data_IF_779169145931
#
_entry.id   IF_779169145931
#
_cell.length_a   1.000
_cell.length_b   1.000
_cell.length_c   1.000
_cell.angle_alpha   90.00
_cell.angle_beta   90.00
_cell.angle_gamma   90.00
#
_symmetry.space_group_name_H-M   'P 1'
#
loop_
_entity.id
_entity.type
_entity.pdbx_description
1 polymer ?
#
# COMPACT_ATOMS: atom_id res chain seq x y z
N UNK A 1 -6.04 -6.14 27.58
CA UNK A 1 -5.18 -5.73 26.44
C UNK A 1 -6.36 -6.60 25.67
N UNK A 2 -6.08 -6.08 24.23
CA UNK A 2 -7.08 -6.65 23.19
C UNK A 2 -5.73 -7.82 22.70
N UNK A 3 -6.26 -8.85 22.26
CA UNK A 3 -5.41 -10.36 22.02
C UNK A 3 -5.15 -10.17 20.73
N UNK A 4 -3.90 -10.29 20.28
CA UNK A 4 -3.06 -10.67 18.76
C UNK A 4 -4.34 -11.13 17.62
N UNK A 5 -4.96 -12.13 17.90
CA UNK A 5 -6.02 -12.25 16.95
C UNK A 5 -7.25 -11.18 16.82
N UNK A 6 -7.78 -10.91 17.83
CA UNK A 6 -8.47 -9.72 17.76
C UNK A 6 -7.98 -8.43 17.03
N UNK A 7 -6.51 -7.78 17.03
CA UNK A 7 -6.09 -6.81 16.64
C UNK A 7 -6.13 -6.95 14.65
N UNK A 8 -5.81 -8.58 14.42
CA UNK A 8 -6.00 -9.06 13.08
C UNK A 8 -7.20 -9.23 12.61
N UNK A 9 -8.04 -9.10 13.08
CA UNK A 9 -9.47 -8.94 13.01
C UNK A 9 -10.25 -7.54 12.38
N UNK A 10 -9.49 -6.85 13.57
CA UNK A 10 -10.55 -5.48 13.63
C UNK A 10 -9.23 -4.92 12.25
N UNK A 11 -8.13 -5.31 11.84
CA UNK A 11 -7.36 -4.50 10.25
C UNK A 11 -8.14 -5.32 9.86
N UNK A 12 -8.50 -6.56 9.53
CA UNK A 12 -9.36 -7.16 8.19
C UNK A 12 -10.75 -6.54 8.25
N UNK A 13 -11.59 -6.15 9.32
CA UNK A 13 -12.65 -4.99 9.37
C UNK A 13 -12.23 -3.44 8.49
N UNK A 14 -11.71 -3.54 9.28
CA UNK A 14 -11.37 -2.11 8.71
C UNK A 14 -10.70 -1.93 7.34
N UNK A 15 -9.86 -2.78 6.69
CA UNK A 15 -9.36 -2.82 5.58
C UNK A 15 -10.37 -3.53 4.69
N UNK A 16 -11.20 -4.23 4.93
CA UNK A 16 -12.54 -4.55 3.98
C UNK A 16 -13.36 -2.87 3.78
N UNK A 17 -13.56 -2.14 5.07
CA UNK A 17 -14.11 -0.99 4.73
C UNK A 17 -13.59 0.05 4.14
N UNK A 18 -12.20 0.20 4.25
CA UNK A 18 -11.36 1.06 3.13
C UNK A 18 -11.55 0.87 1.98
N UNK A 19 -11.81 -1.05 1.57
CA UNK A 19 -11.60 -1.10 0.06
C UNK A 19 -13.11 -0.77 -0.72
N UNK A 20 -14.33 -1.29 0.53
CA UNK A 20 -15.56 -0.87 0.62
C UNK A 20 -15.57 0.70 -0.10
N UNK A 21 -14.94 1.62 1.05
CA UNK A 21 -14.91 3.43 0.94
C UNK A 21 -14.15 3.46 -0.53
N UNK A 22 -13.00 2.65 -0.81
CA UNK A 22 -12.34 3.10 -2.11
C UNK A 22 -13.34 2.83 -3.29
N UNK A 23 -13.77 2.11 -3.10
CA UNK A 23 -14.97 1.42 -4.56
C UNK A 23 -16.18 2.07 -4.67
N UNK A 24 -16.95 2.96 -3.82
CA UNK A 24 -17.80 3.84 -3.87
C UNK A 24 -17.07 5.73 -4.35
N UNK A 25 -15.97 5.63 -3.53
CA UNK A 25 -14.92 6.89 -3.65
C UNK A 25 -14.29 6.93 -5.56
N UNK A 26 -14.03 6.10 -5.65
CA UNK A 26 -13.20 5.74 -7.29
C UNK A 26 -13.99 5.20 -8.35
N UNK A 27 -15.52 5.15 -7.91
CA UNK A 27 -16.09 4.57 -9.25
C UNK A 27 -16.34 5.65 -10.18
N UNK A 28 -16.01 7.05 -9.39
CA UNK A 28 -15.94 8.02 -10.86
C UNK A 28 -14.93 7.93 -11.50
N UNK A 29 -14.03 7.08 -11.53
CA UNK A 29 -12.60 7.25 -12.25
C UNK A 29 -12.86 6.05 -13.23
N UNK A 30 -14.23 5.20 -13.18
CA UNK A 30 -14.54 4.31 -14.18
C UNK A 30 -15.60 4.46 -14.60
N UNK A 31 -17.00 5.64 -14.24
CA UNK A 31 -17.83 5.45 -15.23
C UNK A 31 -18.29 7.14 -15.63
N UNK A 32 -17.29 7.86 -14.50
CA UNK A 32 -17.84 9.67 -14.71
C UNK A 32 -17.95 9.72 -16.32
N UNK A 33 -16.67 9.25 -17.31
CA UNK A 33 -16.65 9.58 -18.54
C UNK A 33 -17.82 9.21 -18.97
N UNK A 34 -18.33 7.68 -19.10
CA UNK A 34 -19.55 7.41 -19.78
C UNK A 34 -20.71 7.74 -19.72
N UNK A 35 -20.97 7.90 -18.37
CA UNK A 35 -22.26 9.12 -18.07
C UNK A 35 -22.16 10.26 -18.39
N UNK A 36 -21.32 11.10 -18.57
CA UNK A 36 -21.33 12.83 -18.55
C UNK A 36 -21.81 12.58 -19.98
N UNK A 37 -20.89 11.85 -20.89
CA UNK A 37 -21.42 11.66 -22.45
C UNK A 37 -22.52 11.16 -22.71
N UNK A 38 -23.18 10.69 -21.86
CA UNK A 38 -24.74 10.17 -21.85
C UNK A 38 -24.66 9.24 -22.60
N UNK A 39 -23.68 7.83 -22.84
CA UNK A 39 -23.44 6.58 -23.40
C UNK A 39 -23.82 5.59 -22.67
N UNK A 40 -23.92 5.62 -21.31
CA UNK A 40 -24.55 4.33 -20.49
C UNK A 40 -25.21 5.07 -19.60
N UNK A 41 -26.87 4.94 -19.06
CA UNK A 41 -27.38 5.33 -18.17
C UNK A 41 -26.52 5.08 -16.40
N UNK A 42 -26.63 6.15 -15.54
CA UNK A 42 -25.65 5.67 -14.37
C UNK A 42 -26.10 4.34 -13.70
N UNK A 43 -26.88 3.67 -13.41
CA UNK A 43 -27.41 2.37 -13.26
C UNK A 43 -26.51 1.15 -13.69
N UNK A 44 -26.79 1.60 -15.27
CA UNK A 44 -26.15 0.26 -16.05
C UNK A 44 -24.21 0.37 -15.87
N UNK A 45 -24.37 1.47 -15.84
CA UNK A 45 -22.70 2.10 -15.49
C UNK A 45 -22.09 1.24 -14.43
N UNK A 46 -22.53 2.13 -13.42
CA UNK A 46 -22.45 0.89 -11.92
C UNK A 46 -22.29 -0.57 -11.95
N UNK A 47 -23.55 -1.06 -12.36
CA UNK A 47 -23.84 -2.27 -12.58
C UNK A 47 -22.41 -3.24 -13.41
N UNK A 48 -21.99 -2.71 -14.57
CA UNK A 48 -20.95 -3.09 -15.92
C UNK A 48 -19.59 -3.02 -14.35
N UNK A 49 -19.54 -1.62 -13.58
CA UNK A 49 -18.33 -1.38 -13.40
C UNK A 49 -18.07 -2.23 -12.05
N UNK A 50 -18.90 -2.45 -11.28
CA UNK A 50 -18.58 -3.08 -9.94
C UNK A 50 -18.55 -4.86 -10.66
N UNK A 51 -19.22 -5.62 -11.56
CA UNK A 51 -19.25 -6.56 -12.04
C UNK A 51 -17.40 -6.91 -12.28
N UNK A 52 -16.91 -5.70 -13.16
CA UNK A 52 -15.72 -5.69 -13.92
C UNK A 52 -14.58 -5.17 -12.99
N UNK A 53 -14.83 -4.55 -12.23
CA UNK A 53 -14.07 -4.40 -10.42
C UNK A 53 -13.75 -5.97 -9.78
N UNK A 54 -15.00 -6.35 -9.58
CA UNK A 54 -14.71 -7.45 -8.79
C UNK A 54 -13.80 -8.97 -9.77
N UNK A 55 -14.23 -8.75 -11.06
CA UNK A 55 -13.18 -9.94 -11.97
C UNK A 55 -11.83 -9.17 -11.80
N UNK A 56 -11.63 -7.97 -12.09
CA UNK A 56 -10.14 -7.13 -12.23
C UNK A 56 -9.45 -7.51 -11.02
N UNK A 57 -10.00 -7.88 -9.85
CA UNK A 57 -9.48 -7.39 -8.42
C UNK A 57 -9.12 -9.11 -8.44
N UNK A 58 -9.75 -10.29 -9.16
CA UNK A 58 -9.81 -11.64 -8.86
C UNK A 58 -7.87 -11.81 -9.80
N UNK A 59 -7.84 -11.06 -11.06
CA UNK A 59 -7.06 -11.32 -11.88
C UNK A 59 -5.29 -11.32 -11.67
N UNK A 60 -5.05 -10.70 -10.54
CA UNK A 60 -3.80 -10.38 -10.20
C UNK A 60 -3.16 -10.26 -8.42
N UNK A 61 -2.11 -10.64 -8.19
CA UNK A 61 -1.96 -10.29 -6.74
C UNK A 61 -0.65 -9.46 -6.41
N UNK A 62 -0.37 -9.19 -7.72
CA UNK A 62 1.15 -8.29 -7.94
C UNK A 62 1.42 -7.37 -6.83
N UNK A 63 0.62 -6.13 -7.45
CA UNK A 63 0.42 -4.89 -6.44
C UNK A 63 -0.07 -5.29 -4.82
N UNK A 64 -0.42 -6.35 -4.44
CA UNK A 64 -1.26 -6.78 -3.29
C UNK A 64 0.32 -7.03 -2.36
N UNK A 65 1.03 -7.70 -3.61
CA UNK A 65 2.62 -8.27 -2.42
C UNK A 65 3.39 -7.11 -2.49
N UNK A 66 3.34 -5.87 -3.19
CA UNK A 66 4.25 -5.05 -3.41
C UNK A 66 3.83 -4.16 -1.84
N UNK A 67 2.71 -3.84 -1.87
CA UNK A 67 2.33 -3.26 -0.89
C UNK A 67 2.30 -4.04 0.83
N UNK A 68 2.16 -5.40 0.43
CA UNK A 68 2.67 -6.04 1.77
C UNK A 68 4.26 -6.41 1.85
N UNK A 69 4.86 -5.94 1.35
CA UNK A 69 6.25 -5.84 1.42
C UNK A 69 7.10 -4.60 0.92
N UNK A 70 7.81 -4.17 1.72
CA UNK A 70 8.87 -3.00 1.64
C UNK A 70 8.63 -1.43 1.49
N UNK A 71 7.44 -1.88 2.30
CA UNK A 71 7.08 0.15 2.72
C UNK A 71 7.44 0.44 4.44
N UNK A 72 7.27 -0.81 4.79
CA UNK A 72 7.80 -0.60 6.26
C UNK A 72 8.41 -2.23 6.84
N UNK A 73 9.58 -1.41 7.79
CA UNK A 73 10.26 -2.74 7.93
C UNK A 73 9.89 -3.20 9.72
N UNK A 74 8.93 -4.33 9.04
CA UNK A 74 8.36 -5.49 10.18
C UNK A 74 9.35 -6.28 11.00
N UNK A 75 10.61 -6.43 10.62
CA UNK A 75 11.21 -7.32 11.71
C UNK A 75 12.37 -6.33 12.59
N UNK A 76 12.47 -4.73 12.23
CA UNK A 76 13.36 -4.06 12.90
C UNK A 76 12.98 -4.17 14.47
N UNK A 77 14.21 -4.18 15.08
CA UNK A 77 14.53 -3.64 16.33
C UNK A 77 14.28 -2.18 17.01
N UNK A 78 13.54 -2.15 17.30
CA UNK A 78 13.05 -0.67 18.27
C UNK A 78 14.07 -0.97 19.50
N UNK A 79 15.07 0.29 20.10
CA UNK A 79 15.75 -0.10 21.45
C UNK A 79 14.48 0.13 22.18
N UNK A 80 13.37 0.34 22.38
CA UNK A 80 12.56 -0.40 23.23
C UNK A 80 12.28 -1.78 23.37
N UNK A 81 12.51 -2.70 21.85
CA UNK A 81 12.47 -3.86 22.23
C UNK A 81 12.97 -4.45 22.72
N UNK A 82 14.73 -4.00 23.32
CA UNK A 82 15.48 -4.80 23.96
C UNK A 82 14.88 -4.51 25.55
N UNK A 83 14.35 -4.92 26.19
CA UNK A 83 13.73 -4.71 27.65
C UNK A 83 15.10 -4.72 28.71
N UNK A 84 16.06 -6.23 28.38
CA UNK A 84 17.20 -6.40 29.75
C UNK A 84 18.28 -6.02 28.90
N UNK A 85 18.96 -5.25 28.38
CA UNK A 85 20.03 -4.53 27.69
C UNK A 85 21.12 -5.31 28.57
N UNK A 86 21.14 -5.01 30.20
CA UNK A 86 22.44 -5.68 30.87
C UNK A 86 22.30 -7.36 30.42
N UNK A 87 21.15 -7.75 31.02
CA UNK A 87 20.71 -9.02 30.76
C UNK A 87 21.54 -9.71 29.23
N UNK A 88 21.20 -8.80 28.56
CA UNK A 88 21.20 -9.60 26.76
C UNK A 88 23.18 -9.17 27.11
N UNK A 89 23.69 -8.26 27.11
CA UNK A 89 24.73 -7.91 27.66
C UNK A 89 25.77 -9.20 27.94
N UNK A 90 24.92 -9.14 29.31
CA UNK A 90 25.71 -10.99 30.36
C UNK A 90 25.80 -11.58 29.61
N UNK A 91 24.32 -12.47 28.94
CA UNK A 91 23.92 -13.44 28.26
C UNK A 91 25.65 -13.68 26.98
N UNK A 92 25.59 -12.46 26.47
CA UNK A 92 26.32 -12.58 25.55
C UNK A 92 28.04 -12.69 25.67
N UNK A 93 28.25 -12.64 26.93
CA UNK A 93 29.21 -12.95 27.53
C UNK A 93 29.92 -14.32 27.90
N UNK A 94 28.45 -14.98 28.10
CA UNK A 94 28.40 -16.58 28.38
C UNK A 94 29.13 -17.40 27.24
N UNK A 95 29.93 -18.39 27.31
CA UNK A 95 30.27 -19.39 26.35
C UNK A 95 29.12 -20.61 26.22
N UNK A 96 28.38 -20.87 27.24
CA UNK A 96 27.64 -21.92 27.72
C UNK A 96 26.51 -21.85 26.92
N UNK A 97 26.17 -20.65 25.84
CA UNK A 97 24.94 -20.16 25.30
C UNK A 97 25.34 -20.45 23.99
N UNK A 98 24.86 -21.17 23.13
CA UNK A 98 25.94 -21.05 21.76
C UNK A 98 25.06 -19.96 20.81
N UNK A 99 23.52 -19.49 20.74
CA UNK A 99 23.46 -18.92 20.25
C UNK A 99 24.22 -17.18 20.80
N UNK A 100 23.85 -17.12 22.28
CA UNK A 100 24.27 -15.82 22.67
C UNK A 100 26.11 -16.02 22.11
N UNK A 101 26.71 -16.74 22.15
CA UNK A 101 28.26 -17.07 21.95
C UNK A 101 28.47 -16.53 20.32
N UNK A 102 27.77 -16.76 19.86
CA UNK A 102 27.85 -16.44 18.25
C UNK A 102 27.43 -15.17 17.97
N UNK A 103 26.04 -15.01 18.78
CA UNK A 103 26.18 -13.37 18.74
C UNK A 103 27.38 -12.75 19.08
N UNK A 104 27.86 -12.91 19.85
CA UNK A 104 28.44 -12.32 20.42
C UNK A 104 29.86 -12.09 19.55
N UNK A 105 30.70 -12.89 19.15
CA UNK A 105 31.03 -12.94 17.69
C UNK A 105 30.65 -12.26 16.67
N UNK A 106 29.77 -11.90 16.78
CA UNK A 106 29.30 -11.00 15.23
C UNK A 106 28.60 -9.35 16.00
N UNK A 107 29.51 -9.19 16.76
CA UNK A 107 28.79 -8.05 17.57
C UNK A 107 30.17 -7.21 16.94
N UNK A 108 30.21 -5.71 16.38
CA UNK A 108 30.97 -4.14 15.94
C UNK A 108 31.96 -4.47 17.37
N UNK A 109 33.05 -3.90 16.95
CA UNK A 109 34.37 -3.53 17.99
C UNK A 109 33.70 -2.63 19.15
N UNK A 110 32.78 -1.29 18.43
CA UNK A 110 32.54 -0.11 19.38
C UNK A 110 31.34 -0.96 20.26
N UNK A 111 30.34 -2.15 20.32
CA UNK A 111 29.75 -2.27 20.54
C UNK A 111 29.88 -3.43 21.43
N UNK A 112 31.09 -4.44 21.25
CA UNK A 112 31.49 -5.16 22.38
C UNK A 112 32.26 -4.46 23.30
N UNK A 113 33.07 -2.83 22.85
CA UNK A 113 33.38 -2.24 23.99
C UNK A 113 32.23 -1.89 24.93
N UNK A 114 31.01 -1.57 24.19
CA UNK A 114 29.60 -1.02 24.78
C UNK A 114 29.25 -2.31 26.16
N UNK A 115 29.32 -3.44 25.75
CA UNK A 115 28.88 -4.52 26.19
C UNK A 115 29.42 -4.78 27.62
N UNK A 116 30.74 -5.07 27.74
CA UNK A 116 31.93 -5.24 28.29
C UNK A 116 31.98 -4.11 29.57
N UNK A 117 31.13 -2.80 29.72
CA UNK A 117 31.49 -1.84 29.79
C UNK A 117 30.17 -1.35 31.33
N UNK A 118 30.50 -2.05 32.04
CA UNK A 118 29.69 -1.87 33.43
C UNK A 118 28.90 -0.56 33.73
N UNK A 119 29.93 0.25 33.33
CA UNK A 119 29.16 1.53 33.63
C UNK A 119 28.46 2.53 32.59
N UNK A 120 28.74 1.40 31.55
CA UNK A 120 27.31 2.27 30.12
C UNK A 120 25.92 2.66 31.12
N UNK A 121 25.39 4.04 29.97
CA UNK A 121 23.84 3.99 30.22
C UNK A 121 22.90 3.52 30.10
N UNK A 122 22.08 2.95 30.52
CA UNK A 122 21.00 1.78 30.09
C UNK A 122 20.55 1.73 28.63
N UNK A 123 20.16 3.14 28.70
CA UNK A 123 19.78 3.54 27.05
C UNK A 123 20.47 3.41 26.24
N UNK A 124 21.71 3.79 26.14
CA UNK A 124 23.19 3.91 25.09
C UNK A 124 23.40 2.37 24.51
N UNK A 125 23.65 1.32 25.75
CA UNK A 125 23.36 0.06 25.36
C UNK A 125 22.31 -0.97 24.80
N UNK A 126 20.87 -0.23 25.06
CA UNK A 126 19.91 -0.62 24.79
C UNK A 126 19.48 0.03 23.13
N UNK A 127 20.14 1.28 22.53
CA UNK A 127 20.24 1.29 21.36
C UNK A 127 21.14 0.88 20.81
N UNK A 128 22.84 0.36 20.89
CA UNK A 128 23.62 0.17 20.47
C UNK A 128 23.29 -1.36 19.86
N UNK A 129 22.84 -2.45 21.26
CA UNK A 129 22.18 -3.47 20.72
C UNK A 129 21.32 -4.20 19.75
N UNK A 130 20.34 -2.80 19.76
CA UNK A 130 18.99 -2.86 18.62
C UNK A 130 19.31 -2.63 17.50
N UNK A 131 20.86 -1.69 17.11
CA UNK A 131 21.42 -1.35 16.08
C UNK A 131 22.06 -3.10 15.36
N UNK A 132 23.13 -3.45 16.25
CA UNK A 132 23.77 -4.67 16.31
C UNK A 132 22.88 -5.80 15.77
N UNK A 133 21.77 -6.09 16.66
CA UNK A 133 20.32 -6.93 15.72
C UNK A 133 20.25 -6.91 14.77
N UNK A 134 19.93 -5.27 14.38
CA UNK A 134 19.01 -4.69 13.46
C UNK A 134 19.75 -5.66 12.52
N UNK A 135 21.57 -5.08 12.04
CA UNK A 135 22.09 -5.46 11.37
C UNK A 135 22.52 -7.32 11.07
N UNK A 136 22.42 -8.20 12.25
CA UNK A 136 22.59 -9.63 12.33
C UNK A 136 21.66 -10.11 11.54
N UNK A 137 20.05 -9.28 11.52
CA UNK A 137 18.88 -9.66 11.00
C UNK A 137 18.87 -9.75 9.45
N UNK A 138 19.96 -9.35 8.53
CA UNK A 138 19.91 -8.89 7.63
C UNK A 138 21.07 -9.54 6.80
N UNK A 139 22.19 -9.74 7.38
CA UNK A 139 23.75 -10.32 7.28
C UNK A 139 24.32 -11.28 7.38
N UNK A 140 23.68 -12.48 8.55
CA UNK A 140 23.88 -13.47 8.96
C UNK A 140 22.93 -14.61 8.77
N UNK A 141 23.08 -15.76 8.99
CA UNK A 141 22.04 -16.97 9.18
C UNK A 141 22.43 -17.29 10.52
N UNK A 142 21.37 -16.94 10.79
CA UNK A 142 21.10 -17.59 12.36
C UNK A 142 20.85 -18.93 12.76
N UNK A 143 20.34 -19.39 11.60
CA UNK A 143 19.34 -20.96 12.03
C UNK A 143 21.27 -21.88 11.78
N UNK A 144 21.25 -22.50 13.12
CA UNK A 144 21.73 -24.06 12.73
C UNK A 144 21.37 -24.86 14.14
N UNK A 145 21.05 -26.01 13.83
CA UNK A 145 20.35 -26.65 14.67
C UNK A 145 20.66 -26.91 16.32
N UNK A 146 22.15 -26.71 16.22
CA UNK A 146 22.97 -26.99 17.86
C UNK A 146 22.81 -25.57 18.18
N UNK A 147 22.05 -24.41 17.44
CA UNK A 147 22.41 -22.88 18.12
C UNK A 147 21.21 -22.81 18.72
N UNK A 148 19.90 -24.12 18.65
CA UNK A 148 18.47 -23.91 18.92
C UNK A 148 17.86 -24.73 19.31
N UNK A 149 19.06 -26.03 20.18
CA UNK A 149 18.31 -27.31 20.32
C UNK A 149 17.77 -27.35 22.08
N UNK A 150 17.81 -26.38 22.40
CA UNK A 150 16.46 -26.09 23.86
C UNK A 150 15.59 -25.31 23.55
N UNK A 151 15.60 -24.52 22.31
CA UNK A 151 14.80 -23.66 22.17
C UNK A 151 13.64 -24.56 21.63
N UNK A 152 12.23 -24.02 21.75
CA UNK A 152 10.97 -23.96 21.61
C UNK A 152 10.83 -23.26 20.56
N UNK A 153 10.93 -24.23 19.01
CA UNK A 153 11.07 -23.37 18.01
C UNK A 153 9.34 -24.03 17.22
N UNK A 154 8.76 -23.26 16.83
CA UNK A 154 6.87 -23.85 15.90
C UNK A 154 8.21 -24.41 14.43
N UNK A 155 7.41 -25.84 13.96
CA UNK A 155 7.33 -26.32 13.30
C UNK A 155 7.90 -25.45 11.78
N UNK A 156 7.16 -24.93 11.83
CA UNK A 156 7.02 -23.56 10.16
C UNK A 156 8.03 -23.15 10.28
N UNK A 157 8.26 -22.16 11.45
CA UNK A 157 9.67 -21.28 12.07
C UNK A 157 10.76 -21.98 11.37
N UNK A 158 11.24 -23.24 11.31
CA UNK A 158 12.23 -24.38 11.51
C UNK A 158 12.40 -24.67 10.00
N UNK A 159 11.26 -25.24 9.01
CA UNK A 159 11.42 -25.23 7.74
C UNK A 159 11.45 -23.78 7.30
N UNK A 160 11.06 -23.15 7.24
CA UNK A 160 11.65 -22.00 6.80
C UNK A 160 13.08 -21.40 7.01
N UNK A 161 13.64 -21.62 8.20
CA UNK A 161 14.92 -21.56 8.60
C UNK A 161 16.15 -22.37 8.01
N UNK A 162 15.48 -23.32 7.43
CA UNK A 162 16.39 -24.40 6.69
C UNK A 162 16.68 -23.77 5.20
N UNK A 163 15.87 -23.17 4.98
CA UNK A 163 15.80 -22.54 3.48
C UNK A 163 16.78 -21.27 3.46
N UNK A 164 16.77 -20.37 4.97
CA UNK A 164 17.42 -19.16 4.71
C UNK A 164 18.29 -18.56 4.09
N UNK A 165 19.32 -19.51 4.02
CA UNK A 165 20.52 -18.94 3.44
C UNK A 165 20.18 -18.86 1.74
N UNK A 166 19.26 -19.57 1.07
CA UNK A 166 18.71 -18.95 0.08
C UNK A 166 17.81 -17.74 -0.42
N UNK A 167 17.64 -17.43 0.57
CA UNK A 167 16.56 -16.11 1.26
C UNK A 167 16.96 -14.40 0.90
N UNK A 168 15.74 -13.76 0.46
CA UNK A 168 16.57 -12.33 0.01
C UNK A 168 16.60 -11.81 1.83
N UNK A 169 17.35 -10.66 1.47
CA UNK A 169 17.71 -10.23 3.19
C UNK A 169 16.70 -9.79 4.49
N UNK A 170 15.87 -9.44 3.40
CA UNK A 170 14.04 -9.21 3.76
C UNK A 170 13.80 -10.33 4.43
N UNK A 171 13.77 -11.28 4.05
CA UNK A 171 12.97 -12.35 3.88
C UNK A 171 13.83 -12.86 5.20
N UNK A 172 15.13 -13.18 5.17
CA UNK A 172 15.94 -14.00 6.18
C UNK A 172 16.04 -12.91 7.55
N UNK A 173 15.63 -11.31 7.42
CA UNK A 173 15.54 -10.77 8.66
C UNK A 173 14.22 -11.06 9.32
N UNK A 174 12.91 -11.26 9.05
CA UNK A 174 11.66 -11.69 9.36
C UNK A 174 11.67 -13.11 10.49
N UNK A 175 12.67 -13.82 9.50
CA UNK A 175 12.73 -15.27 10.09
C UNK A 175 14.08 -15.22 11.20
N UNK A 176 15.29 -14.34 11.17
CA UNK A 176 15.85 -14.22 12.21
C UNK A 176 15.22 -13.83 13.38
N UNK A 177 14.50 -12.55 12.97
CA UNK A 177 13.97 -11.69 14.07
C UNK A 177 12.80 -12.91 14.86
N UNK A 178 11.89 -13.97 14.27
CA UNK A 178 10.98 -14.69 15.16
C UNK A 178 12.18 -15.95 15.89
N UNK A 179 12.74 -16.23 14.98
CA UNK A 179 14.06 -16.91 16.06
C UNK A 179 14.96 -16.50 16.92
N UNK A 180 15.23 -15.21 17.05
CA UNK A 180 15.38 -14.04 18.27
C UNK A 180 14.63 -14.36 19.31
N UNK A 181 13.27 -13.76 19.01
CA UNK A 181 12.16 -13.51 19.82
C UNK A 181 11.92 -14.54 20.95
N UNK A 182 11.94 -16.07 19.82
CA UNK A 182 11.97 -17.43 20.55
C UNK A 182 12.85 -17.63 21.52
N UNK A 183 13.94 -17.87 20.95
CA UNK A 183 15.20 -17.86 21.97
C UNK A 183 15.37 -17.17 23.32
N UNK A 184 15.64 -15.89 23.14
CA UNK A 184 15.60 -14.63 23.99
C UNK A 184 14.22 -14.21 24.65
N UNK A 185 12.63 -14.74 24.77
CA UNK A 185 11.66 -13.86 25.18
C UNK A 185 11.50 -13.55 26.38
N UNK A 186 12.75 -13.42 27.58
CA UNK A 186 12.61 -12.35 28.75
C UNK A 186 13.15 -11.38 28.61
N UNK A 187 13.95 -11.19 27.24
CA UNK A 187 15.21 -9.98 27.46
C UNK A 187 14.70 -9.10 25.89
N UNK A 188 14.00 -9.39 25.04
CA UNK A 188 13.96 -9.33 23.73
C UNK A 188 12.21 -9.07 23.86
N UNK A 189 11.45 -7.71 23.82
CA UNK A 189 9.59 -7.59 23.34
C UNK A 189 9.72 -8.32 21.60
N UNK A 190 8.37 -9.45 21.78
CA UNK A 190 7.32 -9.54 20.64
C UNK A 190 7.43 -7.99 19.77
N UNK A 191 6.69 -7.64 18.56
CA UNK A 191 6.53 -6.35 17.58
C UNK A 191 5.75 -6.57 17.46
N UNK A 192 4.95 -7.62 17.32
CA UNK A 192 3.80 -8.26 16.55
C UNK A 192 2.35 -7.22 16.59
N UNK A 193 2.29 -7.46 18.13
CA UNK A 193 1.06 -6.23 18.52
C UNK A 193 0.77 -4.35 18.30
N UNK A 194 2.21 -4.32 18.82
CA UNK A 194 2.56 -3.04 18.31
C UNK A 194 2.23 -2.71 16.58
N UNK A 195 3.28 -3.69 15.93
CA UNK A 195 2.70 -3.53 14.74
C UNK A 195 1.58 -3.94 13.66
N UNK A 196 0.65 -4.25 14.60
CA UNK A 196 -1.15 -4.59 13.94
C UNK A 196 -1.42 -3.15 14.54
N UNK A 197 -1.04 -2.47 15.95
CA UNK A 197 -1.49 -0.98 15.27
C UNK A 197 -1.21 0.15 14.77
N UNK A 198 0.24 -0.07 14.17
CA UNK A 198 0.82 0.83 13.26
C UNK A 198 -0.58 0.55 12.33
N UNK A 199 -1.04 -1.12 11.63
CA UNK A 199 -1.34 -1.05 10.25
C UNK A 199 -2.83 -0.25 10.62
N UNK A 200 -3.09 -0.78 12.16
CA UNK A 200 -4.84 -0.43 12.34
C UNK A 200 -4.88 1.28 12.43
N UNK A 201 -3.71 2.12 12.81
CA UNK A 201 -3.74 3.46 12.69
C UNK A 201 -3.79 3.93 10.97
N UNK A 202 -2.68 3.13 10.30
CA UNK A 202 -2.46 3.50 9.40
C UNK A 202 -4.06 3.30 8.37
N UNK A 203 -4.95 2.59 8.47
CA UNK A 203 -6.16 2.13 8.28
C UNK A 203 -7.28 3.38 8.63
N UNK A 204 -7.25 3.43 9.59
CA UNK A 204 -8.09 4.76 10.38
C UNK A 204 -8.15 5.85 9.59
N UNK A 205 -6.28 6.30 9.39
CA UNK A 205 -5.93 7.73 8.80
C UNK A 205 -6.35 7.63 7.47
N UNK A 206 -6.16 6.76 6.52
CA UNK A 206 -6.80 6.38 5.56
C UNK A 206 -8.29 6.79 5.02
N UNK A 207 -9.10 6.07 5.62
CA UNK A 207 -10.07 5.84 5.86
C UNK A 207 -10.83 7.49 6.19
N UNK A 208 -10.47 7.83 7.18
CA UNK A 208 -11.12 9.05 7.72
C UNK A 208 -10.88 10.16 6.83
N UNK A 209 -9.28 10.33 6.08
CA UNK A 209 -9.05 11.20 4.83
C UNK A 209 -10.47 10.89 3.81
N UNK A 210 -10.50 9.58 3.20
CA UNK A 210 -10.98 9.44 2.30
C UNK A 210 -12.53 9.39 2.45
N UNK A 211 -13.46 9.47 3.35
CA UNK A 211 -14.41 10.08 3.96
C UNK A 211 -14.54 11.46 3.84
N UNK A 212 -13.77 11.97 4.59
CA UNK A 212 -13.04 13.82 4.02
C UNK A 212 -13.85 14.17 3.36
N UNK A 213 -12.03 13.94 1.79
CA UNK A 213 -12.58 14.40 0.53
C UNK A 213 -13.79 13.74 -0.29
N UNK A 214 -14.50 12.83 0.15
CA UNK A 214 -15.55 12.16 -0.52
C UNK A 214 -16.63 13.21 0.03
N UNK A 215 -16.54 13.47 1.41
CA UNK A 215 -17.65 14.43 1.59
C UNK A 215 -18.05 15.88 1.05
N UNK A 216 -16.27 16.74 0.86
CA UNK A 216 -16.57 17.81 0.20
C UNK A 216 -16.15 17.39 -1.33
N UNK A 217 -16.32 16.34 -2.11
CA UNK A 217 -16.26 16.04 -2.97
C UNK A 217 -15.18 16.27 -4.02
N UNK A 218 -13.91 16.17 -3.32
CA UNK A 218 -12.83 16.34 -3.81
C UNK A 218 -12.26 15.08 -4.21
N UNK A 219 -11.72 15.28 -5.74
CA UNK A 219 -11.26 13.78 -6.15
C UNK A 219 -9.60 13.47 -5.32
N UNK A 220 -9.83 12.67 -4.10
CA UNK A 220 -8.67 12.39 -3.53
C UNK A 220 -7.87 10.60 -4.33
N UNK A 221 -6.51 10.68 -3.82
CA UNK A 221 -6.35 9.16 -4.12
C UNK A 221 -6.08 8.64 -3.12
N UNK A 222 -7.14 7.36 -2.82
CA UNK A 222 -7.08 6.10 -1.96
C UNK A 222 -5.72 5.94 -1.66
N UNK A 223 -4.92 5.67 -2.45
CA UNK A 223 -3.15 5.60 -2.67
C UNK A 223 -2.35 5.92 -1.96
N UNK A 224 -2.18 7.12 -1.88
CA UNK A 224 -1.94 8.32 -1.67
C UNK A 224 -2.62 7.92 -0.06
N UNK A 225 -3.62 8.09 0.55
CA UNK A 225 -4.36 8.09 1.62
C UNK A 225 -3.24 7.11 2.63
N UNK A 226 -3.75 5.64 2.14
CA UNK A 226 -3.01 4.62 2.32
C UNK A 226 -1.32 4.91 2.65
N UNK A 227 -0.65 5.43 1.72
CA UNK A 227 0.65 5.40 2.22
C UNK A 227 1.12 6.18 3.13
N UNK A 228 0.32 7.78 3.12
CA UNK A 228 0.66 8.24 4.15
C UNK A 228 0.10 8.25 5.60
N UNK A 229 -0.86 7.41 5.56
CA UNK A 229 -1.06 6.68 6.62
C UNK A 229 -0.15 5.71 7.31
N UNK A 230 0.50 4.84 6.33
CA UNK A 230 1.14 4.17 6.84
C UNK A 230 2.70 4.90 7.28
N UNK A 231 2.79 5.29 6.66
CA UNK A 231 4.36 6.23 7.14
C UNK A 231 4.28 7.26 8.07
N UNK A 232 2.45 8.02 8.46
CA UNK A 232 2.47 8.90 9.87
C UNK A 232 2.54 7.75 10.95
N UNK A 233 2.01 6.60 10.80
CA UNK A 233 1.72 5.47 11.82
C UNK A 233 3.07 5.12 12.39
N UNK A 234 4.13 4.75 11.22
CA UNK A 234 5.19 4.11 11.53
C UNK A 234 6.30 5.46 12.19
N UNK A 235 6.14 6.27 11.64
CA UNK A 235 6.84 7.35 12.31
C UNK A 235 6.92 7.50 13.24
N UNK A 236 5.70 8.17 14.27
CA UNK A 236 5.13 8.37 15.39
C UNK A 236 5.50 7.29 16.20
N UNK A 237 5.14 5.64 15.53
CA UNK A 237 5.98 4.56 16.59
C UNK A 237 7.13 4.62 16.61
N UNK A 238 7.91 4.36 15.48
CA UNK A 238 9.84 4.03 15.83
C UNK A 238 10.12 4.89 14.77
N UNK A 239 10.09 5.88 14.61
CA UNK A 239 11.05 7.23 13.83
C UNK A 239 11.07 7.23 12.29
N UNK A 240 11.65 7.90 12.10
CA UNK A 240 12.15 7.69 9.80
C UNK A 240 12.70 6.60 9.91
N UNK A 241 13.45 5.85 11.04
CA UNK A 241 13.97 4.55 10.49
C UNK A 241 13.27 3.55 10.13
N UNK A 242 11.98 3.22 10.72
CA UNK A 242 10.84 1.96 10.37
C UNK A 242 10.83 2.37 9.00
N UNK A 243 10.67 3.37 8.08
CA UNK A 243 9.80 3.19 7.07
C UNK A 243 10.82 3.24 6.16
N UNK A 244 10.55 2.16 4.71
CA UNK A 244 11.97 1.88 3.77
C UNK A 244 11.27 3.17 3.02
N UNK A 245 12.18 4.01 3.15
CA UNK A 245 12.72 5.23 1.88
C UNK A 245 13.04 4.89 0.54
N UNK A 246 14.02 3.49 0.68
CA UNK A 246 14.14 3.23 -1.05
C UNK A 246 13.41 2.52 -1.29
N UNK A 247 12.16 1.95 -0.80
CA UNK A 247 11.09 0.99 -1.31
C UNK A 247 9.96 2.01 -1.53
N UNK A 248 9.97 3.00 -0.49
CA UNK A 248 8.56 4.15 -0.67
C UNK A 248 8.71 5.05 -2.24
N UNK A 249 9.76 5.29 -2.21
CA UNK A 249 10.50 5.90 -3.28
C UNK A 249 10.24 5.37 -4.42
N UNK A 250 10.84 4.14 -4.05
CA UNK A 250 10.83 3.13 -5.92
C UNK A 250 9.88 2.60 -5.89
N UNK A 251 9.06 2.08 -5.05
CA UNK A 251 7.79 1.03 -5.39
C UNK A 251 6.61 2.24 -5.50
N UNK A 252 6.64 2.97 -4.78
CA UNK A 252 5.57 4.31 -4.87
C UNK A 252 5.34 5.44 -5.37
N UNK A 253 6.45 5.97 -4.40
CA UNK A 253 6.94 7.48 -5.09
C UNK A 253 6.62 8.07 -6.97
N UNK A 254 7.68 6.90 -7.10
CA UNK A 254 8.45 7.28 -9.13
C UNK A 254 7.16 6.74 -9.49
N UNK A 255 6.15 5.50 -9.58
CA UNK A 255 5.01 5.12 -10.44
C UNK A 255 3.59 6.30 -9.77
N UNK A 256 3.36 7.06 -9.00
CA UNK A 256 2.60 7.40 -8.15
C UNK A 256 2.93 9.07 -8.91
N UNK A 257 3.76 9.70 -9.10
CA UNK A 257 4.24 10.63 -10.07
C UNK A 257 4.29 10.58 -11.45
N UNK A 258 5.02 9.43 -11.52
CA UNK A 258 5.29 8.82 -12.97
C UNK A 258 4.28 8.72 -13.92
N UNK A 259 3.05 8.04 -13.34
CA UNK A 259 1.73 7.35 -13.74
C UNK A 259 0.92 8.18 -14.61
N UNK A 260 0.72 9.70 -13.94
CA UNK A 260 -0.34 10.73 -14.45
C UNK A 260 0.53 11.41 -15.52
N UNK A 261 1.86 11.35 -15.75
CA UNK A 261 2.43 12.16 -16.45
C UNK A 261 2.46 11.11 -17.80
N UNK A 262 2.13 9.70 -17.73
CA UNK A 262 2.49 8.62 -18.96
C UNK A 262 0.74 8.73 -19.42
N UNK A 263 -0.04 8.73 -18.43
CA UNK A 263 -1.27 9.00 -18.78
C UNK A 263 -2.01 9.70 -19.61
N UNK A 264 -1.38 11.36 -19.31
CA UNK A 264 -1.20 12.19 -20.49
C UNK A 264 -0.31 12.27 -21.70
N UNK A 265 0.22 11.79 -21.61
CA UNK A 265 1.14 11.19 -22.93
C UNK A 265 0.47 10.34 -23.81
N UNK A 266 0.33 9.47 -23.07
CA UNK A 266 -0.25 8.49 -23.86
C UNK A 266 -1.61 9.08 -24.97
N UNK A 267 -2.62 9.43 -23.75
CA UNK A 267 -4.29 10.17 -23.98
C UNK A 267 -3.69 10.90 -25.07
N UNK A 268 -2.74 12.21 -24.67
CA UNK A 268 -2.36 13.01 -26.17
C UNK A 268 -2.09 12.59 -27.23
N UNK A 269 -1.29 11.41 -27.22
CA UNK A 269 -1.03 10.47 -28.86
C UNK A 269 -2.05 9.73 -29.13
N UNK A 270 -2.61 8.99 -28.14
CA UNK A 270 -4.18 8.38 -29.13
C UNK A 270 -5.42 9.44 -29.47
N UNK A 271 -5.55 10.45 -28.81
CA UNK A 271 -6.38 11.22 -29.38
C UNK A 271 -5.84 11.82 -30.89
N UNK A 272 -4.74 12.28 -30.39
CA UNK A 272 -4.12 13.06 -31.84
C UNK A 272 -3.90 11.85 -32.75
N UNK A 273 -3.53 10.80 -32.95
CA UNK A 273 -4.06 9.59 -33.50
C UNK A 273 -5.56 9.67 -34.46
N UNK A 274 -6.52 9.06 -33.34
CA UNK A 274 -7.46 9.39 -33.61
C UNK A 274 -8.02 10.50 -34.69
N UNK A 275 -7.50 11.79 -33.68
CA UNK A 275 -8.15 13.13 -34.77
C UNK A 275 -7.44 13.13 -36.39
N UNK A 276 -6.43 12.78 -36.41
CA UNK A 276 -5.34 12.75 -37.84
C UNK A 276 -6.65 11.41 -38.63
N UNK A 277 -6.27 10.26 -38.05
CA UNK A 277 -6.60 8.88 -38.81
C UNK A 277 -8.63 9.13 -39.20
N UNK A 278 -9.07 9.64 -38.40
CA UNK A 278 -10.87 10.52 -39.02
C UNK A 278 -11.19 11.93 -39.34
N UNK A 279 -9.83 12.76 -40.19
CA UNK A 279 -9.70 13.56 -40.40
C UNK A 279 -11.24 13.93 -41.78
N UNK A 280 -11.18 12.93 -42.11
CA UNK A 280 -12.16 13.26 -43.43
C UNK A 280 -13.34 12.58 -43.18
N UNK A 281 -14.21 12.00 -41.79
CA UNK A 281 -15.11 11.77 -41.41
C UNK A 281 -16.22 12.44 -40.25
N UNK A 282 -17.23 12.36 -41.34
CA UNK A 282 -18.55 13.58 -40.45
C UNK A 282 -18.53 13.18 -39.51
N UNK A 283 -18.75 13.90 -38.39
CA UNK A 283 -18.38 14.41 -37.12
C UNK A 283 -19.48 13.21 -36.33
N UNK A 284 -20.99 13.42 -36.88
CA UNK A 284 -22.18 12.42 -36.33
C UNK A 284 -21.83 11.06 -36.29
N UNK A 285 -21.00 10.67 -37.66
CA UNK A 285 -20.56 9.00 -37.81
C UNK A 285 -19.68 8.97 -36.44
N UNK A 286 -18.16 9.83 -36.66
CA UNK A 286 -17.37 9.72 -35.56
C UNK A 286 -17.97 9.67 -34.15
N UNK A 287 -19.14 10.58 -33.99
CA UNK A 287 -19.63 10.29 -32.14
C UNK A 287 -20.90 9.10 -32.52
N UNK A 288 -20.98 8.47 -33.28
CA UNK A 288 -22.44 7.00 -33.11
C UNK A 288 -20.87 5.78 -32.83
N UNK A 289 -20.25 6.02 -33.96
CA UNK A 289 -19.21 4.86 -33.37
C UNK A 289 -18.40 4.93 -32.49
N UNK A 290 -18.31 6.22 -32.12
CA UNK A 290 -17.27 5.67 -30.65
C UNK A 290 -18.56 5.56 -29.46
N UNK A 291 -19.54 6.26 -29.61
CA UNK A 291 -20.71 5.79 -28.66
C UNK A 291 -20.68 4.26 -28.07
N UNK A 292 -20.34 3.17 -29.34
CA UNK A 292 -20.39 2.11 -29.37
C UNK A 292 -19.11 1.52 -28.20
N UNK A 293 -17.92 2.06 -29.19
CA UNK A 293 -16.68 2.17 -28.22
C UNK A 293 -16.14 2.03 -26.84
N UNK A 294 -17.00 3.25 -26.66
CA UNK A 294 -16.90 4.06 -25.63
C UNK A 294 -17.21 2.81 -24.22
N UNK A 295 -18.00 2.24 -25.03
CA UNK A 295 -18.62 1.04 -23.33
C UNK A 295 -17.56 0.10 -23.47
N UNK A 296 -16.68 -0.57 -24.33
CA UNK A 296 -15.85 -1.43 -24.17
C UNK A 296 -14.44 -0.30 -23.66
N UNK A 297 -14.42 0.71 -24.10
CA UNK A 297 -13.19 1.04 -23.09
C UNK A 297 -13.60 1.29 -21.57
N UNK A 298 -14.55 2.17 -21.26
CA UNK A 298 -15.64 1.99 -20.07
C UNK A 298 -15.21 0.64 -19.11
N UNK A 299 -15.26 -0.45 -19.95
CA UNK A 299 -15.39 -1.42 -19.37
C UNK A 299 -13.83 -1.94 -18.72
N UNK A 300 -13.04 -1.68 -19.77
CA UNK A 300 -11.36 -1.75 -20.20
C UNK A 300 -11.06 -0.92 -18.61
N UNK A 301 -11.07 -0.29 -18.71
CA UNK A 301 -11.05 0.93 -17.76
C UNK A 301 -11.16 0.40 -16.05
N UNK A 302 -12.45 0.14 -16.30
CA UNK A 302 -13.10 -0.80 -14.49
C UNK A 302 -12.36 -2.00 -14.32
N UNK A 303 -12.15 -2.93 -15.37
CA UNK A 303 -11.14 -4.23 -14.89
C UNK A 303 -10.31 -3.48 -14.52
N UNK A 304 -8.99 -2.80 -15.15
CA UNK A 304 -7.76 -2.67 -14.89
C UNK A 304 -7.59 -1.65 -13.77
N UNK A 305 -9.02 -0.78 -13.19
CA UNK A 305 -9.36 -0.16 -12.15
C UNK A 305 -9.30 -1.36 -10.72
N UNK A 306 -9.84 -2.39 -11.07
CA UNK A 306 -10.53 -3.42 -9.68
C UNK A 306 -8.92 -4.17 -9.70
N UNK A 307 -8.16 -4.61 -11.21
CA UNK A 307 -6.87 -4.77 -10.78
C UNK A 307 -5.53 -4.47 -10.62
N UNK A 308 -5.93 -2.73 -10.04
CA UNK A 308 -5.07 -2.13 -9.14
C UNK A 308 -5.44 -1.89 -7.55
N UNK A 309 -6.76 -1.36 -7.61
CA UNK A 309 -7.52 -0.84 -6.13
C UNK A 309 -7.70 -1.78 -4.72
N UNK A 310 -8.10 -2.90 -5.51
CA UNK A 310 -8.33 -4.17 -4.84
C UNK A 310 -7.05 -4.44 -4.24
N UNK A 311 -5.94 -4.54 -5.03
CA UNK A 311 -4.85 -5.10 -4.59
C UNK A 311 -4.43 -4.48 -3.21
N UNK A 312 -4.15 -3.09 -3.29
CA UNK A 312 -3.57 -2.25 -1.74
C UNK A 312 -4.91 -2.92 -0.62
N UNK A 313 -5.63 -3.46 -0.33
CA UNK A 313 -6.39 -3.48 0.65
C UNK A 313 -6.08 -4.91 0.87
N UNK A 314 -5.94 -5.86 -0.27
CA UNK A 314 -4.97 -6.82 -0.45
C UNK A 314 -3.32 -7.11 0.60
N UNK A 315 -2.78 -6.24 -0.06
CA UNK A 315 -1.74 -6.06 0.30
C UNK A 315 -1.66 -5.63 1.83
N UNK A 316 -2.32 -4.83 2.19
CA UNK A 316 -2.45 -4.42 4.32
C UNK A 316 -2.72 -5.27 4.47
N UNK A 317 -3.82 -6.65 4.42
CA UNK A 317 -4.29 -7.13 5.77
C UNK A 317 -2.78 -8.32 5.16
N UNK A 318 -2.41 -8.67 3.93
CA UNK A 318 -1.38 -9.86 4.00
C UNK A 318 0.04 -9.16 4.88
N UNK A 319 -0.01 -7.66 5.05
CA UNK A 319 1.15 -7.51 5.74
C UNK A 319 0.66 -7.44 7.25
N UNK A 320 -0.41 -7.43 7.60
CA UNK A 320 -1.03 -7.35 8.58
C UNK A 320 -0.79 -9.29 9.29
N UNK A 321 -1.35 -9.55 8.20
CA UNK A 321 -0.80 -11.93 8.25
C UNK A 321 0.00 -11.81 8.85
N UNK A 322 1.33 -11.52 8.38
CA UNK A 322 3.06 -11.60 7.22
C UNK A 322 3.60 -10.75 9.10
N UNK A 323 3.31 -9.32 9.53
CA UNK A 323 3.52 -8.98 10.95
C UNK A 323 3.00 -10.28 11.99
N UNK A 324 2.25 -10.37 12.19
CA UNK A 324 1.70 -11.30 13.08
C UNK A 324 2.27 -12.95 12.91
N UNK A 325 2.98 -13.10 12.15
CA UNK A 325 4.08 -14.55 11.80
C UNK A 325 2.74 -15.46 11.40
N UNK A 326 1.78 -15.38 10.55
CA UNK A 326 0.43 -16.24 10.74
C UNK A 326 0.93 -16.77 9.26
N UNK A 327 1.58 -15.88 8.44
CA UNK A 327 1.81 -16.50 7.47
C UNK A 327 3.25 -15.61 7.27
N UNK A 328 4.45 -16.78 6.25
CA UNK A 328 5.48 -16.61 6.67
C UNK A 328 6.20 -15.89 4.85
N UNK A 329 5.58 -16.05 4.14
CA UNK A 329 5.44 -15.30 2.69
C UNK A 329 4.34 -14.43 2.69
N UNK A 330 5.02 -13.60 1.70
CA UNK A 330 3.20 -11.99 1.59
C UNK A 330 2.82 -12.90 0.56
N UNK A 331 2.18 -14.13 0.48
CA UNK A 331 0.99 -14.26 -0.59
C UNK A 331 -0.32 -14.41 0.36
N UNK A 332 -0.76 -13.48 -1.12
CA UNK A 332 -2.41 -13.36 -0.39
C UNK A 332 -3.14 -14.36 -0.49
N UNK A 333 -3.61 -14.41 0.60
CA UNK A 333 -4.55 -15.63 0.53
C UNK A 333 -6.12 -15.77 -0.35
N UNK A 334 -6.59 -16.61 -0.55
CA UNK A 334 -7.64 -16.17 -1.43
C UNK A 334 -8.79 -16.21 -0.77
N UNK A 335 -8.68 -16.25 0.19
CA UNK A 335 -10.01 -15.63 1.38
C UNK A 335 -10.22 -14.08 1.21
N UNK A 336 -8.25 -13.15 1.43
CA UNK A 336 -8.57 -11.77 1.54
C UNK A 336 -8.80 -11.21 0.04
N UNK A 337 -8.77 -12.08 -1.07
CA UNK A 337 -9.01 -11.98 -3.15
C UNK A 337 -10.22 -11.76 -2.97
N UNK A 338 -10.54 -12.90 -2.06
CA UNK A 338 -12.37 -12.67 -2.82
C UNK A 338 -13.19 -11.43 -1.49
N UNK A 339 -12.52 -11.59 -0.35
CA UNK A 339 -13.39 -10.64 0.41
C UNK A 339 -12.91 -9.23 -0.17
N UNK A 340 -11.60 -8.86 -0.38
CA UNK A 340 -11.05 -7.22 -1.28
C UNK A 340 -12.19 -7.29 -2.57
N UNK A 341 -11.99 -8.61 -3.87
CA UNK A 341 -12.92 -8.09 -4.86
C UNK A 341 -14.76 -7.66 -4.38
N UNK A 342 -14.70 -8.94 -3.30
CA UNK A 342 -16.46 -8.16 -3.27
C UNK A 342 -16.93 -7.16 -2.41
N UNK A 343 -15.77 -6.48 -1.40
CA UNK A 343 -16.23 -5.11 -0.66
C UNK A 343 -16.18 -4.28 -2.04
N UNK A 344 -15.28 -4.05 -2.90
CA UNK A 344 -14.65 -2.99 -3.93
C UNK A 344 -16.11 -3.45 -4.84
N UNK A 345 -16.33 -4.44 -5.17
CA UNK A 345 -17.63 -4.44 -6.17
C UNK A 345 -18.81 -3.90 -5.37
N UNK A 346 -18.88 -4.11 -3.83
CA UNK A 346 -20.14 -3.20 -2.85
C UNK A 346 -19.98 -2.48 -2.87
N UNK A 347 -18.74 -1.28 -2.95
CA UNK A 347 -18.88 0.02 -2.77
C UNK A 347 -18.69 0.88 -4.10
N UNK A 348 -18.10 -0.19 -4.78
CA UNK A 348 -18.94 0.46 -6.40
C UNK A 348 -20.25 0.95 -6.69
N UNK A 349 -21.17 -0.60 -6.36
CA UNK A 349 -22.36 -0.60 -6.32
C UNK A 349 -23.02 0.78 -5.52
N UNK A 350 -23.01 0.68 -4.40
CA UNK A 350 -23.37 1.93 -3.76
C UNK A 350 -23.02 3.67 -4.16
N UNK A 351 -22.19 3.56 -4.96
CA UNK A 351 -21.77 4.77 -6.13
C UNK A 351 -20.85 5.90 -5.13
N UNK A 352 -20.44 6.74 -6.19
CA UNK A 352 -19.84 7.98 -5.43
C UNK A 352 -20.39 9.09 -5.90
N UNK A 353 -21.78 9.33 -6.07
CA UNK A 353 -22.34 10.73 -6.30
C UNK A 353 -22.22 12.28 -6.57
N UNK A 354 -21.52 12.11 -5.65
CA UNK A 354 -20.79 13.48 -4.99
C UNK A 354 -19.22 13.74 -5.84
N UNK A 355 -18.74 12.59 -5.83
CA UNK A 355 -17.33 12.75 -6.98
C UNK A 355 -17.40 12.99 -8.08
N UNK A 356 -18.31 11.78 -8.63
CA UNK A 356 -18.82 11.78 -9.92
C UNK A 356 -19.19 13.18 -10.51
N UNK A 357 -20.49 14.06 -9.64
CA UNK A 357 -20.66 15.14 -10.41
C UNK A 357 -19.45 16.22 -10.55
N UNK A 358 -18.39 16.46 -9.57
CA UNK A 358 -17.11 17.01 -9.52
C UNK A 358 -16.15 16.43 -11.04
N UNK A 359 -15.96 14.95 -11.39
CA UNK A 359 -15.10 15.07 -12.19
C UNK A 359 -15.69 15.22 -13.58
N UNK A 360 -17.42 14.65 -13.79
CA UNK A 360 -17.79 14.96 -15.13
C UNK A 360 -18.07 15.59 -15.84
N UNK A 361 -18.38 17.35 -15.19
CA UNK A 361 -18.68 18.30 -15.70
C UNK A 361 -17.51 19.59 -15.56
N UNK A 362 -16.31 19.11 -14.90
CA UNK A 362 -15.84 20.45 -14.11
C UNK A 362 -14.15 20.55 -15.22
N UNK A 363 -14.03 19.36 -15.45
CA UNK A 363 -12.45 19.15 -15.98
C UNK A 363 -12.25 19.88 -17.97
N UNK A 364 -13.33 19.15 -18.33
CA UNK A 364 -13.07 19.15 -19.72
C UNK A 364 -14.83 18.95 -20.16
N UNK A 365 -15.61 19.38 -21.67
CA UNK A 365 -16.54 18.75 -22.07
C UNK A 365 -16.08 17.76 -23.31
N UNK A 366 -16.58 16.45 -22.71
CA UNK A 366 -16.01 15.48 -23.33
C UNK A 366 -17.08 14.62 -24.06
N UNK A 367 -16.62 14.49 -25.06
CA UNK A 367 -17.38 13.52 -26.05
C UNK A 367 -17.06 12.40 -26.33
N UNK A 368 -17.91 11.21 -26.50
CA UNK A 368 -17.56 9.97 -26.73
C UNK A 368 -16.40 9.66 -27.52
N UNK A 369 -15.97 10.16 -28.39
CA UNK A 369 -14.49 10.03 -28.58
C UNK A 369 -13.35 10.33 -27.50
N UNK A 370 -13.30 11.36 -27.04
CA UNK A 370 -12.32 11.94 -25.97
C UNK A 370 -12.92 11.02 -24.74
N UNK A 371 -13.66 10.30 -24.38
CA UNK A 371 -14.19 9.44 -23.25
C UNK A 371 -13.21 7.99 -23.64
N UNK A 372 -13.35 7.26 -24.84
CA UNK A 372 -12.83 6.52 -25.10
C UNK A 372 -11.41 6.83 -25.24
N UNK A 373 -10.71 7.82 -25.32
CA UNK A 373 -9.70 7.55 -25.52
C UNK A 373 -8.72 7.58 -24.06
N UNK A 374 -9.47 8.61 -23.43
CA UNK A 374 -8.81 9.07 -21.71
C UNK A 374 -8.77 7.68 -21.31
N UNK A 375 -10.11 6.70 -21.25
CA UNK A 375 -10.82 5.23 -20.23
C UNK A 375 -9.76 4.72 -21.60
N UNK A 376 -9.59 4.37 -22.67
CA UNK A 376 -8.31 3.49 -23.23
C UNK A 376 -6.61 3.58 -22.61
N UNK A 377 -6.83 5.43 -22.99
CA UNK A 377 -4.91 4.99 -23.01
C UNK A 377 -5.16 4.96 -20.70
N UNK A 378 -6.22 5.08 -20.07
CA UNK A 378 -5.89 4.95 -18.62
C UNK A 378 -5.78 3.48 -18.12
N UNK A 379 -6.56 2.45 -19.04
CA UNK A 379 -6.22 0.94 -18.94
C UNK A 379 -5.16 0.55 -19.41
N UNK A 380 -4.79 1.13 -20.49
CA UNK A 380 -3.18 0.91 -20.93
C UNK A 380 -2.17 0.87 -19.71
N UNK A 381 -2.22 2.13 -18.98
CA UNK A 381 -1.34 2.60 -17.86
C UNK A 381 -1.28 1.69 -16.47
N UNK A 382 -2.82 1.56 -16.46
CA UNK A 382 -3.22 0.73 -14.80
C UNK A 382 -2.60 -0.39 -15.30
N UNK A 383 -2.90 -1.24 -16.44
CA UNK A 383 -2.95 -2.64 -16.70
C UNK A 383 -0.91 -2.98 -16.66
N UNK A 384 -0.13 -1.88 -17.31
CA UNK A 384 1.34 -2.41 -17.19
C UNK A 384 1.60 -1.95 -15.77
N UNK A 385 1.23 -0.56 -15.21
CA UNK A 385 1.68 -0.54 -14.05
C UNK A 385 1.50 -2.03 -13.28
N UNK A 386 -0.37 -2.09 -13.09
CA UNK A 386 -0.61 -3.55 -12.41
C UNK A 386 0.30 -4.24 -13.13
N UNK A 387 1.02 -4.96 -14.29
CA UNK A 387 1.18 -5.93 -14.38
C UNK A 387 2.80 -5.97 -13.66
N UNK A 388 3.61 -4.76 -13.75
CA UNK A 388 4.71 -4.77 -12.48
C UNK A 388 4.40 -4.80 -11.61
N UNK A 389 3.03 -5.11 -10.89
CA UNK A 389 2.87 -5.08 -9.45
C UNK A 389 3.03 -3.44 -8.83
N UNK A 390 2.93 -1.95 -9.85
CA UNK A 390 3.35 -1.10 -8.89
C UNK A 390 2.27 -0.43 -8.81
N UNK A 391 1.79 -0.15 -7.62
CA UNK A 391 0.78 0.23 -7.17
C UNK A 391 0.86 2.05 -7.63
N UNK A 392 -0.68 2.81 -7.93
CA UNK A 392 -0.62 3.89 -8.58
C UNK A 392 -1.58 4.37 -8.34
N UNK A 393 -1.93 5.68 -8.55
CA UNK A 393 -3.63 6.20 -8.16
C UNK A 393 -4.19 6.22 -9.52
N UNK A 394 -5.18 5.58 -9.56
CA UNK A 394 -6.61 4.96 -10.75
C UNK A 394 -7.04 6.90 -10.76
N UNK A 395 -7.28 7.54 -9.98
CA UNK A 395 -7.86 9.04 -9.73
C UNK A 395 -6.61 9.88 -10.90
N UNK A 396 -5.51 9.30 -10.51
CA UNK A 396 -4.59 10.33 -10.93
C UNK A 396 -3.87 10.00 -12.44
N UNK A 397 -4.28 8.83 -12.79
CA UNK A 397 -4.11 8.21 -14.14
C UNK A 397 -5.32 8.70 -14.93
N UNK A 398 -6.27 8.80 -14.44
CA UNK A 398 -7.35 8.76 -15.45
C UNK A 398 -7.45 10.76 -15.76
N UNK A 399 -7.18 11.57 -14.58
CA UNK A 399 -7.06 12.59 -15.00
C UNK A 399 -5.91 13.16 -15.65
N UNK A 400 -4.85 12.24 -15.69
CA UNK A 400 -3.59 12.82 -16.41
C UNK A 400 -3.94 12.37 -17.85
N UNK A 401 -4.92 11.60 -18.18
CA UNK A 401 -5.34 11.07 -19.26
C UNK A 401 -6.09 12.17 -19.91
N UNK A 402 -6.93 12.06 -19.35
CA UNK A 402 -8.28 13.92 -19.22
C UNK A 402 -7.64 14.60 -20.11
N UNK A 403 -6.56 14.96 -19.24
CA UNK A 403 -5.60 16.31 -19.74
C UNK A 403 -5.23 16.31 -20.68
N UNK A 404 -4.10 14.81 -21.05
CA UNK A 404 -3.64 14.68 -22.42
C UNK A 404 -4.50 14.61 -23.74
N UNK A 405 -5.79 13.86 -23.35
CA UNK A 405 -6.84 14.18 -24.70
C UNK A 405 -7.26 15.46 -24.44
N UNK A 406 -7.47 16.66 -24.17
CA UNK A 406 -7.94 17.34 -23.74
C UNK A 406 -6.75 18.67 -24.41
N UNK A 407 -5.71 18.39 -24.23
CA UNK A 407 -4.64 19.43 -24.63
C UNK A 407 -4.47 19.02 -26.19
N UNK A 408 -4.66 17.99 -26.41
CA UNK A 408 -4.51 17.30 -28.04
C UNK A 408 -5.29 18.28 -28.80
N UNK A 409 -6.54 18.86 -28.62
CA UNK A 409 -7.13 19.83 -29.31
C UNK A 409 -6.80 21.07 -29.12
N UNK A 410 -6.32 21.84 -27.99
CA UNK A 410 -5.70 22.94 -27.60
C UNK A 410 -5.52 22.99 -26.58
N UNK A 411 -4.58 23.88 -25.69
CA UNK A 411 -4.38 23.97 -24.39
C UNK A 411 -5.08 24.38 -23.49
N UNK A 412 -5.90 25.55 -24.25
CA UNK A 412 -7.35 26.01 -23.62
C UNK A 412 -8.37 25.42 -23.27
N UNK A 413 -8.09 24.08 -23.99
CA UNK A 413 -9.99 23.20 -23.71
C UNK A 413 -9.63 22.57 -21.93
N UNK A 414 -8.48 22.61 -22.07
CA UNK A 414 -8.73 22.23 -20.11
C UNK A 414 -8.42 22.90 -19.13
N UNK A 415 -9.31 22.87 -18.21
CA UNK A 415 -9.23 24.28 -17.02
C UNK A 415 -8.33 23.78 -16.21
N UNK A 416 -7.69 24.36 -16.87
CA UNK A 416 -6.22 24.22 -15.59
C UNK A 416 -6.34 25.17 -14.27
N UNK A 417 -7.26 25.91 -14.07
CA UNK A 417 -7.68 26.11 -12.35
C UNK A 417 -7.87 24.95 -11.79
N UNK A 418 -8.98 24.08 -12.28
CA UNK A 418 -9.27 22.89 -12.01
C UNK A 418 -8.46 22.17 -11.64
N UNK A 419 -7.51 22.00 -12.39
CA UNK A 419 -6.29 21.06 -12.83
C UNK A 419 -5.74 20.88 -11.86
N UNK A 420 -5.32 22.42 -11.49
CA UNK A 420 -4.09 22.78 -10.44
C UNK A 420 -4.85 23.07 -8.85
N UNK A 421 -6.27 22.72 -8.61
CA UNK A 421 -6.79 22.39 -7.47
C UNK A 421 -6.33 21.00 -7.09
N UNK A 422 -7.38 20.43 -7.96
CA UNK A 422 -7.21 18.90 -8.01
C UNK A 422 -5.25 18.42 -7.90
N UNK A 423 -4.43 19.07 -8.57
CA UNK A 423 -3.27 18.35 -8.13
C UNK A 423 -2.68 19.00 -6.96
N UNK A 424 -3.43 20.09 -6.05
CA UNK A 424 -2.55 20.22 -4.72
C UNK A 424 -3.96 19.52 -3.91
N UNK A 425 -4.49 18.86 -3.57
CA UNK A 425 -5.57 18.22 -3.18
C UNK A 425 -4.58 16.48 -3.12
N UNK A 426 -4.01 15.99 -4.69
CA UNK A 426 -3.38 14.94 -4.46
C UNK A 426 -2.26 15.44 -3.58
N UNK A 427 -1.31 16.26 -3.71
CA UNK A 427 0.16 16.80 -2.74
C UNK A 427 -0.39 16.77 -1.15
N UNK A 428 -1.54 17.18 -1.04
CA UNK A 428 -2.12 17.11 0.31
C UNK A 428 -2.23 16.23 1.03
N UNK A 429 -2.50 15.38 0.36
CA UNK A 429 -3.42 13.78 0.74
C UNK A 429 -2.51 13.08 1.83
N UNK A 430 -1.33 13.34 0.93
CA UNK A 430 0.01 12.16 1.90
C UNK A 430 0.38 12.59 3.28
N UNK A 431 0.29 13.96 3.57
CA UNK A 431 0.78 14.44 4.81
C UNK A 431 -0.60 14.31 6.00
N UNK A 432 -1.52 14.75 4.85
CA UNK A 432 -2.95 15.06 6.04
C UNK A 432 -3.38 13.58 6.51
N UNK A 433 -3.21 12.42 5.58
CA UNK A 433 -3.82 10.96 5.90
C UNK A 433 -2.56 10.76 6.74
N UNK A 434 -1.32 10.95 7.27
CA UNK A 434 -0.16 10.71 7.71
C UNK A 434 -0.07 11.33 9.32
N UNK A 435 -0.90 12.59 9.45
CA UNK A 435 -0.98 13.08 10.43
C UNK A 435 -2.07 12.68 11.06
N UNK A 436 -3.78 12.38 10.31
CA UNK A 436 -4.64 11.31 11.04
C UNK A 436 -4.24 10.14 11.26
N UNK A 437 -3.45 9.90 10.93
CA UNK A 437 -2.69 8.28 11.45
C UNK A 437 -2.15 8.32 12.29
N UNK A 438 -1.16 9.55 12.43
CA UNK A 438 -0.39 9.66 13.68
C UNK A 438 -1.12 9.96 14.99
N UNK A 439 -2.21 10.92 14.79
CA UNK A 439 -2.95 11.00 15.23
C UNK A 439 -3.52 9.89 16.32
N UNK A 440 -4.22 8.79 15.28
CA UNK A 440 -4.75 7.87 15.20
C UNK A 440 -4.45 6.40 16.46
N UNK A 441 -3.07 6.37 16.17
CA UNK A 441 -1.98 6.06 16.84
C UNK A 441 -1.64 6.02 18.12
N UNK A 442 -1.20 7.17 18.40
CA UNK A 442 -1.53 8.06 20.11
C UNK A 442 -2.72 7.62 20.56
N UNK A 443 -3.92 7.86 19.65
CA UNK A 443 -4.53 7.57 20.62
C UNK A 443 -4.80 5.85 21.50
N UNK A 444 -4.77 4.95 20.17
CA UNK A 444 -5.01 3.72 20.36
C UNK A 444 -4.25 3.54 21.57
N UNK A 445 -2.66 4.27 21.90
CA UNK A 445 -1.87 4.10 22.57
C UNK A 445 -2.35 4.53 24.01
N UNK A 446 -2.81 5.81 24.39
CA UNK A 446 -3.91 6.55 24.94
C UNK A 446 -4.67 5.67 25.80
N UNK A 447 -5.75 4.51 25.13
CA UNK A 447 -6.36 3.52 25.39
C UNK A 447 -5.77 2.67 25.84
N UNK A 448 -4.76 2.47 26.41
CA UNK A 448 -4.13 1.42 26.89
C UNK A 448 -3.55 0.16 25.66
N UNK A 449 -3.32 0.57 24.89
CA UNK A 449 -3.06 -0.79 23.84
C UNK A 449 -1.76 -0.52 23.34
N UNK A 450 -1.07 -1.47 23.67
CA UNK A 450 0.66 -1.58 23.66
C UNK A 450 0.93 -3.10 23.01
#
# INVERSE_FOLDING_TARGET
>A
MLSLSLLVILIVFFALAFDYINGFHDTANAIATVVSTRVLSPRNAIIMAACLNFVGALASTQVARTVASGLVDTARFLADDVRQPRVLAARLGQPDDPLAHYLAGQLLPETQALVVREDAPAKELQHALANELNRVLKCTDLYDEARFTEVKLKEKTVEDARKSSQLKPEKLAVINRSLLESALPDVLSSNQQVFQLVILAALIGAIVWNLLTWYFGIPSSSSHALIGGLCGAAIIHGGLSLVLWDGILKKVLIPLVGSPSLGFLIGFILMTGIARALANVHPERVSSTFRNLQIFSAAAMALTHGLNDAQKSMGIITMALVSARILTEPVVPTWVILSCALAMALGTSAGGWRIIKTMGHKIIRLEPVHGFAAETSSAIVLFATSHFGMPVSTTHVISGCIFGVGSSKRLSAVRWGVAQNIVTAWILTLPASALVAALSYKLLVLMGLH
#
